data_IF_500137727650
#
_entry.id   IF_500137727650
#
_cell.length_a   1.000
_cell.length_b   1.000
_cell.length_c   1.000
_cell.angle_alpha   90.00
_cell.angle_beta   90.00
_cell.angle_gamma   90.00
#
_symmetry.space_group_name_H-M   'P 1'
#
loop_
_entity.id
_entity.type
_entity.pdbx_description
1 polymer ?
#
# COMPACT_ATOMS: atom_id res chain seq x y z
N UNK A 1 29.95 16.04 -41.31
CA UNK A 1 28.99 15.58 -41.26
C UNK A 1 29.65 14.09 -40.42
N UNK A 2 29.62 14.08 -39.50
CA UNK A 2 30.65 12.82 -38.43
C UNK A 2 29.80 12.80 -37.29
N UNK A 3 28.56 11.97 -37.07
CA UNK A 3 28.48 11.68 -35.63
C UNK A 3 29.20 10.45 -35.25
N UNK A 4 29.97 11.46 -34.21
CA UNK A 4 31.06 10.90 -32.96
C UNK A 4 30.54 9.77 -31.87
N UNK A 5 29.69 8.10 -32.60
CA UNK A 5 29.37 7.53 -32.13
C UNK A 5 30.15 6.81 -30.91
N UNK A 6 31.25 7.37 -30.20
CA UNK A 6 32.05 6.50 -28.97
C UNK A 6 32.17 6.80 -27.90
N UNK A 7 30.86 6.84 -27.32
CA UNK A 7 30.21 6.27 -26.15
C UNK A 7 29.02 5.58 -25.61
N UNK A 8 28.87 4.53 -26.65
CA UNK A 8 27.79 3.80 -26.50
C UNK A 8 28.27 2.56 -26.07
N UNK A 9 29.39 2.35 -24.98
CA UNK A 9 30.16 0.72 -24.75
C UNK A 9 29.67 0.37 -23.27
N UNK A 10 28.78 -0.66 -22.90
CA UNK A 10 28.18 -1.52 -22.12
C UNK A 10 27.56 -0.41 -21.22
N UNK A 11 26.42 -0.59 -22.19
CA UNK A 11 24.35 -1.00 -21.66
C UNK A 11 24.48 -2.38 -21.05
N UNK A 12 24.78 -2.62 -20.19
CA UNK A 12 24.40 -4.16 -19.63
C UNK A 12 23.21 -4.16 -19.34
N UNK A 13 22.86 -4.88 -20.11
CA UNK A 13 21.52 -5.81 -19.91
C UNK A 13 21.24 -6.27 -18.33
N UNK A 14 20.27 -5.16 -18.14
CA UNK A 14 19.54 -5.61 -16.46
C UNK A 14 18.27 -4.61 -15.91
N UNK A 15 17.65 -5.41 -15.02
CA UNK A 15 16.72 -4.26 -14.32
C UNK A 15 17.31 -2.82 -13.93
N UNK A 16 16.85 -1.80 -14.26
CA UNK A 16 17.61 -0.90 -14.41
C UNK A 16 16.65 -0.05 -13.14
N UNK A 17 18.01 0.50 -12.42
CA UNK A 17 17.77 0.89 -10.79
C UNK A 17 16.59 1.62 -11.11
N UNK A 18 15.96 2.05 -9.32
CA UNK A 18 15.43 3.21 -9.45
C UNK A 18 15.89 4.18 -9.40
N UNK A 19 15.16 5.46 -9.88
CA UNK A 19 16.29 6.57 -10.10
C UNK A 19 15.38 7.39 -9.73
N UNK A 20 16.08 8.98 -8.95
CA UNK A 20 14.95 10.28 -8.16
C UNK A 20 15.69 10.88 -9.19
N UNK A 21 15.69 11.85 -9.82
CA UNK A 21 15.73 12.78 -10.78
C UNK A 21 15.31 14.03 -9.81
N UNK A 22 16.45 14.87 -9.28
CA UNK A 22 16.39 15.73 -8.29
C UNK A 22 16.44 17.02 -8.36
N UNK A 23 16.00 18.13 -9.14
CA UNK A 23 16.83 19.42 -9.37
C UNK A 23 18.42 19.18 -8.58
N UNK A 24 19.21 19.58 -8.96
CA UNK A 24 20.83 20.21 -8.11
C UNK A 24 20.49 21.02 -7.58
N UNK A 25 19.92 22.06 -7.88
CA UNK A 25 19.83 23.28 -6.72
C UNK A 25 19.36 22.60 -5.05
N UNK A 26 18.22 21.26 -4.75
CA UNK A 26 17.58 20.79 -4.05
C UNK A 26 18.90 19.79 -3.27
N UNK A 27 19.87 19.22 -4.50
CA UNK A 27 20.56 18.06 -4.26
C UNK A 27 21.61 18.54 -2.92
N UNK A 28 21.70 17.69 -2.29
CA UNK A 28 22.78 17.63 -0.56
C UNK A 28 23.33 16.19 -0.88
N UNK A 29 23.90 15.69 -0.39
CA UNK A 29 24.83 14.08 0.33
C UNK A 29 23.78 13.91 1.23
N UNK A 30 23.03 14.85 2.00
CA UNK A 30 22.77 14.23 3.20
C UNK A 30 21.30 13.75 2.18
N UNK A 31 20.77 14.07 1.46
CA UNK A 31 19.15 13.44 0.91
C UNK A 31 20.09 11.67 0.27
N UNK A 32 20.93 11.54 -0.21
CA UNK A 32 21.45 9.88 -0.70
C UNK A 32 21.29 9.45 0.71
N UNK A 33 21.92 9.98 1.82
CA UNK A 33 22.27 9.48 3.53
C UNK A 33 20.55 8.79 3.65
N UNK A 34 19.95 9.84 3.79
CA UNK A 34 18.63 10.26 4.30
C UNK A 34 17.79 9.12 3.42
N UNK A 35 18.23 8.84 2.34
CA UNK A 35 17.19 8.07 1.10
C UNK A 35 17.97 6.61 1.88
N UNK A 36 19.23 6.05 1.96
CA UNK A 36 19.51 4.72 2.05
C UNK A 36 18.98 4.31 4.20
N UNK A 37 18.78 5.64 5.01
CA UNK A 37 18.03 5.11 5.81
C UNK A 37 16.33 4.69 5.84
N UNK A 38 15.79 6.07 4.96
CA UNK A 38 14.77 5.56 5.06
C UNK A 38 14.04 3.93 3.88
N UNK A 39 15.24 3.48 3.14
CA UNK A 39 15.42 1.85 2.59
C UNK A 39 15.20 0.65 3.33
N UNK A 40 16.40 1.05 4.65
CA UNK A 40 16.58 0.00 6.07
C UNK A 40 15.10 0.54 6.78
N UNK A 41 14.63 1.50 7.19
CA UNK A 41 12.81 2.21 8.17
C UNK A 41 11.99 1.48 7.25
N UNK A 42 12.13 1.45 5.43
CA UNK A 42 10.69 0.81 5.04
C UNK A 42 11.18 -0.88 5.33
N UNK A 43 12.11 -1.42 5.09
CA UNK A 43 12.53 -3.29 5.25
C UNK A 43 11.66 -3.57 6.52
N UNK A 44 12.26 -2.41 7.90
CA UNK A 44 12.39 -2.99 9.10
C UNK A 44 10.79 -3.05 9.16
N UNK A 45 9.55 -1.72 8.74
CA UNK A 45 8.46 -1.62 9.22
C UNK A 45 7.49 -2.32 8.04
N UNK A 46 7.64 -2.94 7.01
CA UNK A 46 7.14 -3.19 5.78
C UNK A 46 7.28 -4.97 5.40
N UNK A 47 9.07 -5.00 5.94
CA UNK A 47 9.56 -6.53 5.51
C UNK A 47 10.05 -6.21 3.87
N UNK A 48 9.52 -5.59 3.27
CA UNK A 48 10.00 -5.21 2.07
C UNK A 48 10.96 -5.02 1.47
N UNK A 49 12.25 -5.79 0.95
CA UNK A 49 13.62 -5.50 0.79
C UNK A 49 13.01 -4.13 -0.41
N UNK A 50 13.77 -3.22 -0.27
CA UNK A 50 13.91 -1.98 -1.21
C UNK A 50 15.10 -1.89 -2.30
N UNK A 51 14.84 -2.00 -3.17
CA UNK A 51 16.25 -1.81 -4.09
C UNK A 51 17.59 -0.51 -3.95
N UNK A 52 18.36 0.01 -4.54
CA UNK A 52 18.91 1.11 -4.35
C UNK A 52 18.33 1.74 -5.01
N UNK A 53 18.29 3.19 -4.63
CA UNK A 53 16.98 4.42 -5.23
C UNK A 53 18.76 5.37 -5.64
N UNK A 54 18.71 5.37 -7.09
CA UNK A 54 20.02 6.49 -7.23
C UNK A 54 19.33 7.34 -7.24
N UNK A 55 20.28 8.74 -6.51
CA UNK A 55 19.76 9.77 -7.13
C UNK A 55 20.51 10.65 -8.05
N UNK A 56 20.14 11.27 -8.93
CA UNK A 56 20.46 12.05 -10.37
C UNK A 56 20.38 13.35 -10.01
N UNK A 57 21.31 14.21 -9.76
CA UNK A 57 21.01 15.84 -9.61
C UNK A 57 20.72 16.46 -11.21
N UNK A 58 19.78 16.92 -11.38
CA UNK A 58 19.19 16.70 -12.69
C UNK A 58 20.16 18.87 -12.67
N UNK A 59 20.58 19.27 -13.39
CA UNK A 59 20.99 20.59 -13.80
C UNK A 59 20.10 21.26 -14.79
N UNK A 60 19.54 22.46 -13.77
CA UNK A 60 18.31 23.58 -14.45
C UNK A 60 17.13 22.63 -14.78
N UNK A 61 16.65 22.31 -13.68
CA UNK A 61 15.37 22.01 -13.26
C UNK A 61 14.95 23.19 -12.50
N UNK A 62 13.91 23.67 -12.32
CA UNK A 62 13.41 24.51 -11.90
C UNK A 62 12.42 24.04 -10.28
N UNK A 63 13.36 23.51 -9.65
CA UNK A 63 13.02 22.75 -8.26
C UNK A 63 12.28 21.39 -8.60
N UNK A 64 11.98 20.94 -9.62
CA UNK A 64 11.30 19.77 -9.84
C UNK A 64 11.72 18.49 -9.31
N UNK A 65 11.12 17.71 -8.65
CA UNK A 65 11.32 16.70 -8.95
C UNK A 65 11.18 15.37 -9.37
N UNK A 66 11.50 14.41 -9.59
CA UNK A 66 10.58 12.82 -10.64
C UNK A 66 11.11 12.07 -10.52
N UNK A 67 10.17 10.91 -10.11
CA UNK A 67 11.01 9.41 -9.84
C UNK A 67 10.09 8.50 -11.09
N UNK A 68 11.49 7.64 -10.83
CA UNK A 68 11.74 6.58 -12.09
C UNK A 68 11.73 5.23 -11.71
N UNK A 69 10.38 4.93 -11.57
CA UNK A 69 10.49 3.45 -11.40
C UNK A 69 10.57 2.27 -12.89
N UNK A 70 11.83 1.64 -12.75
CA UNK A 70 12.61 1.45 -14.12
C UNK A 70 12.56 2.21 -15.16
N UNK A 71 13.13 3.70 -15.19
CA UNK A 71 12.74 4.53 -16.41
C UNK A 71 11.32 4.96 -16.42
N UNK A 72 10.52 4.09 -16.02
CA UNK A 72 9.04 4.85 -16.35
C UNK A 72 8.71 5.87 -15.08
N UNK A 73 8.57 6.85 -15.69
CA UNK A 73 8.08 8.20 -14.86
C UNK A 73 6.70 8.04 -14.15
N UNK A 74 6.94 8.11 -12.84
CA UNK A 74 5.52 7.56 -11.92
C UNK A 74 5.10 8.81 -11.26
N UNK A 75 6.43 9.59 -11.05
CA UNK A 75 5.75 10.96 -10.36
C UNK A 75 6.44 12.07 -10.71
N UNK A 76 5.88 13.52 -10.90
CA UNK A 76 6.75 14.49 -10.93
C UNK A 76 5.95 15.75 -10.41
N UNK A 77 6.65 16.68 -9.63
CA UNK A 77 6.31 17.99 -8.90
C UNK A 77 7.32 18.51 -9.30
N UNK A 78 7.22 20.07 -8.96
CA UNK A 78 8.03 21.07 -8.24
C UNK A 78 8.01 21.11 -6.80
N UNK A 79 8.89 20.97 -6.46
CA UNK A 79 9.64 20.81 -4.66
C UNK A 79 9.42 21.99 -4.10
N UNK A 80 8.74 22.94 -4.23
CA UNK A 80 8.70 24.66 -3.47
C UNK A 80 9.08 24.60 -1.91
N UNK A 81 9.82 25.75 -1.99
CA UNK A 81 10.40 25.26 -0.31
C UNK A 81 9.02 25.90 0.71
N UNK A 82 8.38 26.73 0.38
CA UNK A 82 6.92 27.11 0.74
C UNK A 82 5.61 26.21 0.86
N UNK A 83 6.13 24.99 0.63
CA UNK A 83 5.07 23.79 0.59
C UNK A 83 5.56 22.42 1.25
N UNK A 84 4.61 22.11 2.07
CA UNK A 84 5.02 20.81 2.64
C UNK A 84 3.82 19.88 2.50
N UNK A 85 4.02 18.77 2.81
CA UNK A 85 3.24 17.61 2.98
C UNK A 85 3.06 17.08 4.50
N UNK A 86 2.15 16.41 4.53
CA UNK A 86 1.28 16.24 5.64
C UNK A 86 -0.15 14.99 5.64
N UNK A 87 0.40 14.20 7.03
CA UNK A 87 -0.71 12.93 6.86
C UNK A 87 -1.39 13.22 7.90
N UNK A 88 -2.45 13.91 8.00
CA UNK A 88 -2.94 14.19 9.01
C UNK A 88 -4.20 13.04 9.02
N UNK A 89 -4.31 12.07 10.12
CA UNK A 89 -6.06 11.16 10.12
C UNK A 89 -6.81 11.60 10.99
N UNK A 90 -6.92 13.27 10.72
CA UNK A 90 -7.83 13.97 11.42
C UNK A 90 -8.73 14.47 10.80
N UNK A 91 -10.06 15.00 11.02
CA UNK A 91 -11.15 15.78 10.67
C UNK A 91 -10.80 17.45 10.11
N UNK A 92 -9.98 17.29 10.49
CA UNK A 92 -9.23 19.02 10.43
C UNK A 92 -8.02 19.35 9.49
N UNK A 93 -8.82 18.79 8.30
CA UNK A 93 -7.86 19.02 7.18
C UNK A 93 -8.77 20.25 6.37
N UNK A 94 -8.71 21.11 6.88
CA UNK A 94 -9.28 22.55 6.11
C UNK A 94 -8.79 22.79 4.71
N UNK A 95 -9.74 23.72 3.92
CA UNK A 95 -9.20 23.88 2.45
C UNK A 95 -7.83 24.21 2.51
N UNK A 96 -7.00 24.82 3.79
CA UNK A 96 -5.29 24.79 3.47
C UNK A 96 -4.87 24.16 3.18
N UNK A 97 -5.53 22.74 3.17
CA UNK A 97 -4.68 21.58 2.56
C UNK A 97 -5.22 20.94 1.89
N UNK A 98 -4.82 20.88 0.30
CA UNK A 98 -4.95 20.38 -0.96
C UNK A 98 -4.32 18.88 -0.69
N UNK A 99 -5.76 18.17 -0.98
CA UNK A 99 -5.15 16.67 -1.19
C UNK A 99 -4.78 16.67 -3.02
N UNK A 100 -3.36 15.91 -2.72
CA UNK A 100 -2.87 15.51 -4.16
C UNK A 100 -2.84 14.02 -4.36
N UNK A 101 -2.98 13.46 -5.73
CA UNK A 101 -3.17 12.16 -6.10
C UNK A 101 -1.73 12.11 -6.33
N UNK A 102 -0.98 11.26 -5.71
CA UNK A 102 0.29 10.61 -6.29
C UNK A 102 0.69 9.58 -6.79
N UNK A 103 -0.64 8.66 -6.68
CA UNK A 103 -0.41 7.05 -7.65
C UNK A 103 -1.96 7.34 -7.65
N UNK A 104 -2.37 5.37 -8.39
CA UNK A 104 -3.27 4.75 -8.19
C UNK A 104 -4.07 4.81 -7.14
N UNK A 105 -2.87 4.43 -5.91
CA UNK A 105 -3.35 4.14 -4.41
C UNK A 105 -3.37 4.78 -3.34
N UNK A 106 -2.49 6.08 -3.44
CA UNK A 106 -2.09 6.97 -2.95
C UNK A 106 -2.12 8.61 -2.79
N UNK A 107 -2.57 9.28 -1.97
CA UNK A 107 -2.91 10.66 -1.85
C UNK A 107 -1.76 11.07 -0.98
N UNK A 108 -1.57 12.56 -0.91
CA UNK A 108 -0.96 12.89 -0.11
C UNK A 108 -1.62 14.47 0.31
N UNK A 109 -1.88 15.15 1.34
CA UNK A 109 -2.24 16.70 1.66
C UNK A 109 -0.75 17.46 1.66
N UNK A 110 -0.97 18.68 0.69
CA UNK A 110 -0.11 19.70 0.26
C UNK A 110 -1.15 21.26 1.10
N UNK A 111 0.06 21.73 2.22
CA UNK A 111 -0.14 22.87 2.92
C UNK A 111 0.84 23.87 2.53
N UNK A 112 0.60 25.12 2.89
CA UNK A 112 1.76 25.98 3.08
C UNK A 112 2.77 26.16 4.42
N UNK A 113 3.70 25.90 3.88
CA UNK A 113 4.52 26.15 5.63
C UNK A 113 4.12 27.17 6.76
N UNK A 114 3.55 28.19 6.47
CA UNK A 114 3.17 29.07 7.21
C UNK A 114 1.63 28.81 8.08
N UNK A 115 1.12 27.82 7.37
CA UNK A 115 0.26 26.92 8.66
C UNK A 115 0.26 25.96 9.28
N UNK A 116 2.26 25.87 9.52
CA UNK A 116 2.09 25.08 11.10
C UNK A 116 1.55 24.96 12.18
N UNK A 117 1.03 26.12 12.21
CA UNK A 117 -0.25 26.30 13.61
C UNK A 117 -1.23 25.46 13.91
N UNK A 118 -1.69 25.39 12.26
CA UNK A 118 -2.67 24.28 12.02
C UNK A 118 -2.58 23.15 12.32
N UNK A 119 -1.18 22.20 12.01
CA UNK A 119 -0.77 21.28 12.02
C UNK A 119 0.03 20.61 13.31
N UNK A 120 0.21 21.59 14.08
CA UNK A 120 0.36 21.77 15.86
C UNK A 120 -0.70 21.33 16.80
N UNK A 121 -2.01 21.44 16.18
CA UNK A 121 -3.28 21.18 17.13
C UNK A 121 -3.56 19.70 16.56
N UNK A 122 -3.00 18.98 15.32
CA UNK A 122 -3.78 17.72 14.87
C UNK A 122 -2.49 16.88 14.73
N UNK A 123 -1.01 16.91 15.24
CA UNK A 123 -0.17 16.13 15.31
C UNK A 123 1.37 16.89 14.24
N UNK A 124 2.31 17.81 15.08
CA UNK A 124 3.26 17.78 14.10
C UNK A 124 4.30 17.30 13.72
N UNK A 125 4.37 16.03 14.61
CA UNK A 125 5.56 15.35 13.97
C UNK A 125 5.21 14.12 12.57
N UNK A 126 4.06 14.76 11.93
CA UNK A 126 3.97 14.18 10.45
C UNK A 126 4.03 15.30 9.52
N UNK A 127 4.23 16.82 9.93
CA UNK A 127 4.73 17.96 9.18
C UNK A 127 6.02 17.78 8.23
N UNK A 128 6.10 17.00 6.80
CA UNK A 128 7.61 17.42 6.35
C UNK A 128 8.35 18.55 5.77
N UNK A 129 9.44 18.65 6.38
CA UNK A 129 10.45 20.10 5.81
C UNK A 129 11.08 19.57 4.97
N UNK A 130 11.53 20.37 4.27
CA UNK A 130 13.52 20.75 3.34
C UNK A 130 13.48 19.25 3.33
N UNK A 131 14.65 18.12 3.41
CA UNK A 131 14.24 17.35 2.73
C UNK A 131 13.93 16.07 3.14
N UNK A 132 12.81 16.08 4.47
CA UNK A 132 11.94 15.34 5.20
C UNK A 132 11.12 15.11 3.96
N UNK A 133 10.48 16.18 3.57
CA UNK A 133 9.54 16.26 2.16
C UNK A 133 9.93 15.15 1.39
N UNK A 134 11.00 15.17 0.75
CA UNK A 134 11.85 14.07 -0.46
C UNK A 134 11.53 12.98 0.58
N UNK A 135 11.71 12.42 1.13
CA UNK A 135 11.64 11.07 1.96
C UNK A 135 10.07 10.64 1.93
N UNK A 136 9.51 11.39 2.75
CA UNK A 136 8.34 11.68 2.94
C UNK A 136 7.35 10.89 1.86
N UNK A 137 7.43 11.61 0.71
CA UNK A 137 6.68 11.37 -1.04
C UNK A 137 7.67 10.26 -1.39
N UNK A 138 8.73 9.89 -1.26
CA UNK A 138 9.52 8.52 -1.61
C UNK A 138 8.71 7.47 -1.07
N UNK A 139 8.71 7.57 0.31
CA UNK A 139 8.21 6.48 1.28
C UNK A 139 6.82 5.90 0.49
N UNK A 140 6.23 6.94 0.46
CA UNK A 140 4.64 7.11 0.26
C UNK A 140 4.50 6.60 -1.24
N UNK A 141 5.17 6.52 -2.50
CA UNK A 141 5.13 5.99 -3.57
C UNK A 141 6.04 5.00 -3.10
N UNK A 142 6.82 4.43 -2.93
CA UNK A 142 7.07 3.05 -2.47
C UNK A 142 6.12 2.00 -1.76
N UNK A 143 5.15 2.58 -1.04
CA UNK A 143 4.05 1.77 -0.44
C UNK A 143 3.25 2.16 -1.84
N UNK A 144 3.14 2.33 -1.89
CA UNK A 144 1.86 2.74 -3.08
C UNK A 144 2.16 1.79 -4.68
N UNK A 145 3.46 1.01 -4.68
CA UNK A 145 4.38 0.39 -5.74
C UNK A 145 4.61 -0.72 -5.14
N UNK A 146 4.29 -1.27 -3.79
CA UNK A 146 4.79 -2.42 -2.68
C UNK A 146 4.99 -3.34 -3.80
N UNK A 147 4.03 -3.74 -4.64
CA UNK A 147 4.31 -5.14 -5.11
C UNK A 147 5.06 -5.56 -6.16
N UNK A 148 5.51 -4.59 -6.75
CA UNK A 148 6.47 -4.44 -7.74
C UNK A 148 8.03 -4.37 -6.91
N UNK A 149 8.31 -4.20 -5.85
CA UNK A 149 9.20 -4.99 -4.88
C UNK A 149 9.61 -6.42 -4.56
N UNK A 150 8.30 -7.01 -4.90
CA UNK A 150 7.79 -8.54 -4.48
C UNK A 150 8.25 -9.53 -5.57
N UNK A 151 9.18 -9.75 -6.54
CA UNK A 151 9.72 -10.66 -7.12
C UNK A 151 9.51 -12.02 -7.13
N UNK A 152 10.15 -12.53 -7.84
CA UNK A 152 10.57 -14.17 -7.50
C UNK A 152 11.94 -14.24 -6.62
N UNK A 153 13.06 -13.13 -7.24
CA UNK A 153 14.17 -12.90 -6.35
C UNK A 153 14.02 -12.61 -4.75
N UNK A 154 13.27 -11.85 -4.83
CA UNK A 154 13.12 -11.06 -3.52
C UNK A 154 12.27 -11.97 -2.56
N UNK A 155 11.59 -13.02 -3.26
CA UNK A 155 10.82 -13.97 -2.61
C UNK A 155 11.58 -15.00 -1.76
N UNK A 156 12.53 -14.91 -2.98
CA UNK A 156 13.76 -16.29 -2.96
C UNK A 156 14.24 -16.21 -1.38
N UNK A 157 15.44 -14.84 -1.61
CA UNK A 157 16.47 -14.55 -0.43
C UNK A 157 15.55 -13.90 0.41
N UNK A 158 14.23 -13.69 1.01
CA UNK A 158 13.07 -13.80 2.26
C UNK A 158 13.02 -15.06 2.88
N UNK A 159 13.16 -16.08 1.47
CA UNK A 159 12.80 -17.28 2.34
C UNK A 159 14.17 -18.18 2.58
N UNK A 160 15.48 -17.34 2.13
CA UNK A 160 16.74 -18.01 2.48
C UNK A 160 17.69 -17.69 3.89
N UNK A 161 16.77 -15.92 3.83
CA UNK A 161 17.13 -15.77 5.27
C UNK A 161 16.17 -16.45 6.28
N UNK A 162 14.72 -16.59 6.00
CA UNK A 162 14.28 -17.49 7.23
C UNK A 162 14.41 -18.92 7.42
N UNK A 163 15.78 -19.37 5.94
CA UNK A 163 16.02 -20.88 6.24
C UNK A 163 17.27 -20.90 7.71
N UNK A 164 17.62 -19.92 7.50
CA UNK A 164 18.40 -19.80 8.37
C UNK A 164 18.12 -20.38 10.09
N UNK A 165 17.05 -19.89 10.71
CA UNK A 165 16.03 -19.87 11.81
C UNK A 165 15.27 -20.88 11.78
N UNK A 166 14.82 -21.22 11.04
CA UNK A 166 13.44 -21.92 10.71
C UNK A 166 13.55 -23.07 9.43
N UNK A 167 14.33 -23.63 9.15
CA UNK A 167 14.91 -24.39 7.91
C UNK A 167 13.41 -25.41 7.84
N UNK A 168 12.89 -26.26 8.63
CA UNK A 168 12.29 -26.95 8.21
C UNK A 168 10.82 -26.91 8.12
N UNK A 169 10.37 -25.64 8.80
CA UNK A 169 9.30 -24.15 8.12
C UNK A 169 9.47 -24.09 6.63
N UNK A 170 10.09 -23.86 5.99
CA UNK A 170 10.83 -23.21 4.96
C UNK A 170 10.65 -24.63 4.10
N UNK A 171 11.22 -25.60 4.57
CA UNK A 171 11.32 -26.82 3.31
C UNK A 171 9.95 -27.36 3.24
N UNK A 172 9.07 -27.63 4.64
CA UNK A 172 7.77 -28.15 4.46
C UNK A 172 7.08 -27.06 3.46
N UNK A 173 6.86 -25.79 3.75
CA UNK A 173 6.53 -24.87 2.87
C UNK A 173 6.60 -24.98 1.47
N UNK A 174 7.76 -25.22 0.93
CA UNK A 174 8.48 -25.56 -0.52
C UNK A 174 8.41 -26.71 -1.13
N UNK A 175 8.06 -27.75 0.00
CA UNK A 175 6.94 -28.77 -0.49
C UNK A 175 5.69 -28.86 -1.04
N UNK A 176 4.91 -28.17 -0.25
CA UNK A 176 3.46 -27.68 -0.26
C UNK A 176 2.60 -26.93 -1.16
N UNK A 177 3.60 -25.42 -1.39
CA UNK A 177 3.49 -24.63 -2.28
C UNK A 177 4.86 -23.97 -3.43
N UNK A 178 4.62 -24.40 -4.28
CA UNK A 178 5.54 -23.56 -5.26
C UNK A 178 5.99 -21.93 -5.04
N UNK A 179 7.35 -21.83 -4.99
CA UNK A 179 7.27 -20.46 -5.43
C UNK A 179 6.29 -19.42 -5.86
N UNK A 180 6.17 -19.82 -7.05
CA UNK A 180 4.89 -18.71 -7.89
C UNK A 180 4.00 -18.64 -6.79
N UNK A 181 3.07 -19.37 -6.13
CA UNK A 181 1.86 -19.42 -5.11
C UNK A 181 2.33 -18.33 -3.66
N UNK A 182 3.78 -18.40 -3.34
CA UNK A 182 4.39 -17.65 -2.30
C UNK A 182 4.06 -16.04 -2.94
N UNK A 183 4.98 -16.06 -4.06
CA UNK A 183 5.20 -14.88 -4.69
C UNK A 183 3.84 -14.13 -4.50
N UNK A 184 2.52 -14.68 -4.83
CA UNK A 184 1.54 -14.23 -5.53
C UNK A 184 0.38 -13.85 -3.76
N UNK A 185 0.90 -14.54 -2.74
CA UNK A 185 0.54 -14.14 -1.70
C UNK A 185 1.16 -13.19 -0.93
N UNK A 186 2.19 -13.20 -1.26
CA UNK A 186 3.41 -11.79 -0.54
C UNK A 186 2.91 -10.88 -1.04
N UNK A 187 2.49 -10.82 -2.39
CA UNK A 187 2.39 -9.40 -3.32
C UNK A 187 0.91 -9.20 -3.12
N UNK A 188 -0.19 -10.25 -3.00
CA UNK A 188 -1.43 -9.67 -2.17
C UNK A 188 -2.12 -9.08 -1.29
N UNK A 189 -0.84 -9.32 0.03
CA UNK A 189 -0.42 -8.94 1.35
C UNK A 189 0.01 -7.28 1.30
N UNK A 190 1.25 -7.07 0.75
CA UNK A 190 1.21 -5.71 0.17
C UNK A 190 1.14 -4.91 -0.76
N UNK A 191 0.20 -5.04 -1.67
CA UNK A 191 -0.78 -4.29 -2.38
C UNK A 191 -1.88 -3.79 -1.45
N UNK A 192 -2.41 -4.63 0.04
CA UNK A 192 -2.74 -3.65 0.85
C UNK A 192 -2.32 -3.15 2.24
N UNK A 193 -1.11 -2.96 1.88
CA UNK A 193 -0.06 -2.56 3.00
C UNK A 193 -0.28 -3.06 3.99
N UNK A 194 -0.25 -4.28 3.98
CA UNK A 194 0.17 -5.50 5.50
C UNK A 194 1.53 -6.28 5.45
N UNK A 195 2.11 -5.36 6.17
CA UNK A 195 3.33 -5.57 6.50
C UNK A 195 3.81 -7.46 6.62
N UNK A 196 5.02 -7.89 5.75
CA UNK A 196 5.44 -9.47 5.78
C UNK A 196 6.80 -8.97 6.28
N UNK A 197 6.48 -8.45 7.59
CA UNK A 197 7.80 -8.57 8.68
C UNK A 197 7.91 -9.54 9.32
N UNK A 198 6.92 -10.57 9.66
CA UNK A 198 6.48 -11.33 10.38
C UNK A 198 6.15 -13.02 9.45
N UNK A 199 7.01 -12.89 8.51
CA UNK A 199 7.32 -14.22 7.28
C UNK A 199 6.72 -15.28 8.41
N UNK A 200 7.39 -15.52 9.65
CA UNK A 200 7.35 -17.17 10.43
C UNK A 200 5.86 -17.25 10.48
N UNK A 201 4.63 -16.39 10.90
CA UNK A 201 3.54 -15.92 10.86
C UNK A 201 2.89 -16.41 9.71
N UNK A 202 3.06 -15.72 8.61
CA UNK A 202 2.90 -16.15 7.27
C UNK A 202 3.26 -17.75 6.87
N UNK A 203 4.26 -18.15 6.89
CA UNK A 203 4.97 -19.47 6.63
C UNK A 203 3.88 -20.55 7.45
N UNK A 204 3.59 -19.98 9.08
CA UNK A 204 3.15 -21.23 9.56
C UNK A 204 1.80 -21.18 9.48
N UNK A 205 1.03 -20.42 8.63
CA UNK A 205 -0.54 -20.42 8.20
C UNK A 205 -0.52 -21.01 6.95
N UNK A 206 0.41 -21.09 6.21
CA UNK A 206 0.38 -21.18 4.85
C UNK A 206 0.39 -23.01 5.18
N UNK A 207 1.61 -23.31 5.47
CA UNK A 207 1.52 -24.65 5.60
C UNK A 207 0.75 -25.34 6.42
N UNK A 208 -0.01 -25.18 7.14
CA UNK A 208 -1.34 -25.40 7.87
C UNK A 208 -2.65 -25.11 6.83
N UNK A 209 -2.50 -24.36 6.20
CA UNK A 209 -4.32 -24.05 5.49
C UNK A 209 -3.63 -24.67 3.95
N UNK A 210 -2.50 -24.71 3.11
CA UNK A 210 -2.09 -25.15 1.75
C UNK A 210 -2.31 -26.85 1.40
N UNK A 211 -2.52 -27.22 2.71
CA UNK A 211 -2.98 -28.83 2.49
C UNK A 211 -4.58 -28.94 2.40
N UNK A 212 -5.07 -27.79 2.34
CA UNK A 212 -6.70 -27.67 2.72
C UNK A 212 -7.38 -27.09 1.71
N UNK A 213 -6.51 -25.80 1.35
CA UNK A 213 -6.71 -24.74 0.15
C UNK A 213 -6.10 -24.83 -0.83
N UNK A 214 -6.08 -24.53 -1.81
CA UNK A 214 -5.51 -24.15 -2.98
C UNK A 214 -5.84 -23.13 -3.84
N UNK A 215 -6.94 -22.09 -3.56
CA UNK A 215 -7.15 -20.67 -3.74
C UNK A 215 -6.24 -19.87 -2.82
N UNK A 216 -5.29 -19.30 -4.02
CA UNK A 216 -4.62 -18.15 -3.38
C UNK A 216 -5.42 -16.94 -3.01
N UNK A 217 -6.05 -16.31 -3.42
CA UNK A 217 -7.04 -15.32 -2.53
C UNK A 217 -7.39 -16.00 -1.50
N UNK A 218 -8.03 -16.84 -0.92
CA UNK A 218 -8.40 -17.61 0.09
C UNK A 218 -7.62 -17.98 0.93
N UNK A 219 -6.31 -18.51 0.67
CA UNK A 219 -4.92 -18.67 1.16
C UNK A 219 -4.87 -17.45 2.08
N UNK A 220 -4.56 -16.14 1.17
CA UNK A 220 -4.47 -14.67 1.61
C UNK A 220 -5.30 -14.36 2.61
N UNK A 221 -6.40 -14.36 2.52
CA UNK A 221 -7.34 -14.40 3.53
C UNK A 221 -7.14 -14.70 5.01
N UNK A 222 -6.91 -16.33 4.90
CA UNK A 222 -6.58 -17.04 6.13
C UNK A 222 -5.11 -16.42 6.54
N UNK A 223 -4.04 -15.65 6.01
CA UNK A 223 -2.88 -14.99 6.38
C UNK A 223 -3.03 -14.20 7.05
N UNK A 224 -4.23 -12.90 6.71
CA UNK A 224 -4.78 -12.00 7.16
C UNK A 224 -5.29 -11.76 8.44
N UNK A 225 -6.30 -13.17 8.83
CA UNK A 225 -6.64 -13.28 10.02
C UNK A 225 -5.50 -13.97 10.92
N UNK A 226 -4.57 -14.35 10.62
CA UNK A 226 -3.49 -14.78 11.46
C UNK A 226 -2.92 -13.55 11.84
N UNK A 227 -2.41 -12.55 10.72
CA UNK A 227 -1.88 -10.78 10.89
C UNK A 227 -2.79 -10.01 11.37
N UNK A 228 -4.10 -10.50 12.36
CA UNK A 228 -5.20 -9.44 12.97
C UNK A 228 -4.69 -8.45 13.70
N UNK A 229 -3.64 -9.07 15.13
CA UNK A 229 -3.07 -8.03 15.93
C UNK A 229 -2.46 -6.95 14.56
N UNK A 230 -1.59 -7.30 13.73
CA UNK A 230 -0.90 -6.40 13.03
C UNK A 230 -1.84 -5.73 12.37
N UNK A 231 -3.00 -6.08 11.65
CA UNK A 231 -3.70 -5.74 10.72
C UNK A 231 -4.62 -4.16 11.97
N UNK A 232 -5.21 -4.60 13.24
CA UNK A 232 -5.40 -3.81 14.04
C UNK A 232 -4.88 -2.75 14.30
N UNK A 233 -4.09 -3.10 14.56
CA UNK A 233 -2.31 -1.97 15.57
C UNK A 233 -2.55 -0.91 14.38
N UNK A 234 -3.13 -0.85 12.91
CA UNK A 234 -2.73 0.11 12.37
C UNK A 234 -3.94 1.09 12.13
N UNK A 235 -5.22 0.44 12.67
CA UNK A 235 -6.56 1.36 12.55
C UNK A 235 -7.37 1.59 13.34
N UNK A 236 -6.81 0.60 14.98
CA UNK A 236 -7.08 0.92 16.29
C UNK A 236 -6.99 2.25 16.57
N UNK A 237 -7.69 3.07 17.04
CA UNK A 237 -7.51 4.47 18.00
C UNK A 237 -7.14 3.64 19.07
N UNK A 238 -5.83 4.35 19.48
CA UNK A 238 -5.73 3.21 20.51
C UNK A 238 -5.50 2.16 21.09
N UNK A 239 -6.03 1.27 20.26
CA UNK A 239 -6.03 -0.54 20.70
C UNK A 239 -7.37 -0.65 20.61
N UNK A 240 -8.64 -0.22 21.12
CA UNK A 240 -9.42 -0.67 21.62
C UNK A 240 -10.82 0.05 20.98
N UNK A 241 -11.07 0.60 19.85
CA UNK A 241 -12.15 1.21 19.30
C UNK A 241 -11.15 1.52 17.80
N UNK A 242 -12.47 1.10 17.12
CA UNK A 242 -12.18 0.82 15.04
C UNK A 242 -13.73 1.45 14.61
N UNK A 243 -13.11 2.45 14.09
CA UNK A 243 -14.37 3.17 13.12
C UNK A 243 -14.37 2.33 12.31
N UNK A 244 -16.11 2.07 11.57
CA UNK A 244 -16.13 0.83 10.71
C UNK A 244 -17.28 1.64 9.72
N UNK A 245 -17.40 1.54 8.45
CA UNK A 245 -18.70 1.46 7.53
C UNK A 245 -19.11 0.25 7.37
N UNK A 246 -20.23 -0.53 7.16
CA UNK A 246 -20.73 -1.49 7.11
C UNK A 246 -21.09 -1.93 5.55
N UNK A 247 -20.92 -2.97 5.01
CA UNK A 247 -21.57 -3.30 3.77
C UNK A 247 -22.79 -4.25 4.01
N UNK A 248 -23.72 -3.87 3.73
CA UNK A 248 -25.41 -4.24 4.02
C UNK A 248 -25.19 -5.80 3.59
N UNK A 249 -25.99 -6.41 4.06
CA UNK A 249 -26.26 -7.91 3.85
C UNK A 249 -26.64 -7.94 2.23
N UNK A 250 -27.56 -6.81 1.43
CA UNK A 250 -28.35 -7.52 0.35
C UNK A 250 -27.10 -7.27 -0.83
N UNK A 251 -26.51 -6.15 -0.60
CA UNK A 251 -24.96 -5.82 -1.00
C UNK A 251 -23.78 -7.46 -1.32
N UNK A 252 -23.96 -7.92 -0.10
CA UNK A 252 -23.05 -8.68 0.01
C UNK A 252 -23.57 -10.47 -0.48
N UNK A 253 -24.44 -10.34 -0.67
CA UNK A 253 -25.54 -11.33 -1.08
C UNK A 253 -25.25 -11.13 -3.01
N UNK A 254 -25.31 -9.56 -3.07
CA UNK A 254 -25.50 -9.56 -4.61
C UNK A 254 -23.67 -9.93 -5.00
N UNK A 255 -22.77 -9.52 -4.10
CA UNK A 255 -21.19 -9.42 -4.45
C UNK A 255 -21.18 -11.18 -4.63
N UNK A 256 -21.48 -11.53 -3.75
CA UNK A 256 -21.41 -12.96 -3.35
C UNK A 256 -21.74 -14.16 -4.93
N UNK A 257 -23.15 -13.41 -5.07
CA UNK A 257 -23.46 -14.36 -6.20
C UNK A 257 -23.09 -14.05 -7.50
N UNK A 258 -22.41 -12.64 -7.62
CA UNK A 258 -21.26 -12.58 -8.48
C UNK A 258 -20.32 -13.06 -9.12
N UNK A 259 -19.72 -13.98 -7.54
CA UNK A 259 -18.04 -14.32 -7.86
C UNK A 259 -18.40 -15.15 -8.70
N UNK A 260 -17.31 -15.38 -9.65
CA UNK A 260 -17.07 -16.83 -10.95
C UNK A 260 -15.70 -17.34 -10.62
N UNK A 261 -15.38 -18.56 -10.82
CA UNK A 261 -14.54 -19.36 -10.54
C UNK A 261 -14.35 -19.31 -11.81
N UNK A 262 -12.72 -19.47 -12.14
CA UNK A 262 -11.97 -19.82 -13.75
C UNK A 262 -10.37 -20.43 -13.28
N UNK A 263 -9.96 -21.39 -14.10
CA UNK A 263 -8.97 -21.70 -14.20
C UNK A 263 -7.56 -20.84 -13.66
N UNK A 264 -8.13 -19.58 -13.82
CA UNK A 264 -6.88 -18.66 -13.25
C UNK A 264 -7.28 -18.01 -12.43
N UNK A 265 -8.12 -18.38 -11.67
CA UNK A 265 -8.78 -17.68 -10.19
C UNK A 265 -10.19 -17.34 -10.21
N UNK A 266 -10.36 -16.19 -9.27
CA UNK A 266 -11.76 -16.42 -8.61
C UNK A 266 -11.92 -15.19 -9.01
N UNK A 267 -12.77 -14.14 -9.88
CA UNK A 267 -13.29 -12.85 -9.98
C UNK A 267 -14.59 -12.71 -9.79
N UNK A 268 -14.91 -11.06 -9.57
CA UNK A 268 -16.27 -10.65 -9.66
C UNK A 268 -16.50 -10.27 -10.76
N UNK A 269 -18.10 -10.82 -11.08
CA UNK A 269 -18.52 -10.38 -12.55
C UNK A 269 -20.10 -9.58 -12.31
N UNK A 270 -19.56 -8.14 -11.84
CA UNK A 270 -20.94 -7.58 -11.92
C UNK A 270 -20.62 -6.31 -13.00
N UNK A 271 -21.90 -5.44 -13.11
CA UNK A 271 -21.82 -4.60 -14.25
C UNK A 271 -21.16 -3.42 -13.89
N UNK A 272 -20.70 -2.08 -14.72
CA UNK A 272 -19.57 -1.21 -14.33
C UNK A 272 -20.99 -0.48 -13.50
N UNK A 273 -22.03 0.03 -14.20
CA UNK A 273 -23.21 0.57 -13.88
C UNK A 273 -23.56 0.29 -12.33
N UNK A 274 -23.36 -1.03 -12.18
CA UNK A 274 -23.71 -1.32 -10.37
C UNK A 274 -22.41 -1.39 -9.85
N UNK A 275 -21.76 -1.47 -10.39
CA UNK A 275 -20.61 -0.82 -9.66
C UNK A 275 -20.45 0.34 -8.78
N UNK A 276 -20.64 1.07 -10.14
CA UNK A 276 -20.86 3.01 -10.31
C UNK A 276 -21.88 2.92 -8.82
N UNK A 277 -23.07 2.67 -9.03
CA UNK A 277 -23.69 2.89 -8.07
C UNK A 277 -23.36 2.53 -6.22
N UNK A 278 -22.85 1.46 -6.62
CA UNK A 278 -22.34 1.04 -5.13
C UNK A 278 -21.17 1.90 -4.11
N UNK A 279 -20.27 2.10 -5.40
CA UNK A 279 -19.23 3.01 -5.10
C UNK A 279 -19.83 4.35 -5.21
N UNK A 280 -21.49 5.26 -5.35
CA UNK A 280 -21.76 6.19 -4.72
C UNK A 280 -22.61 6.37 -3.64
N UNK A 281 -23.11 4.77 -2.92
CA UNK A 281 -23.67 5.08 -2.05
C UNK A 281 -22.41 5.07 -0.90
N UNK A 282 -21.05 4.44 -1.18
CA UNK A 282 -19.81 4.36 -0.03
C UNK A 282 -19.67 5.72 -0.59
N UNK A 283 -19.65 6.81 -0.93
CA UNK A 283 -19.18 8.03 -1.02
C UNK A 283 -20.23 9.03 -0.21
N UNK A 284 -21.06 8.51 -0.25
CA UNK A 284 -22.15 9.16 0.72
C UNK A 284 -21.81 9.06 2.06
N UNK A 285 -21.47 7.82 2.78
CA UNK A 285 -21.15 7.71 4.20
C UNK A 285 -19.67 8.10 4.19
N UNK A 286 -18.69 7.80 3.26
CA UNK A 286 -17.24 7.82 3.72
C UNK A 286 -16.85 9.57 3.92
N UNK A 287 -17.13 10.01 2.96
CA UNK A 287 -16.41 11.09 3.01
C UNK A 287 -16.95 12.26 4.04
N UNK A 288 -18.49 12.58 4.82
CA UNK A 288 -18.74 13.35 5.46
C UNK A 288 -18.06 12.63 6.73
N UNK A 289 -17.83 11.35 7.23
CA UNK A 289 -17.28 10.69 8.51
C UNK A 289 -15.90 10.69 9.00
N UNK A 290 -15.22 10.49 7.33
CA UNK A 290 -13.93 10.82 8.10
C UNK A 290 -13.05 9.89 7.41
N UNK A 291 -12.47 9.30 8.86
CA UNK A 291 -11.47 7.85 8.67
C UNK A 291 -11.94 6.60 9.59
N UNK A 292 -12.03 5.38 8.75
CA UNK A 292 -12.65 4.40 9.28
C UNK A 292 -12.24 3.25 7.96
N UNK A 293 -12.94 2.49 8.34
CA UNK A 293 -12.67 0.91 7.63
C UNK A 293 -13.36 0.86 7.22
N UNK A 294 -13.77 0.29 5.84
CA UNK A 294 -15.41 -0.98 5.17
C UNK A 294 -14.86 -2.48 5.71
N UNK A 295 -16.16 -2.41 6.60
CA UNK A 295 -16.30 -3.66 7.25
C UNK A 295 -16.83 -4.90 6.10
N UNK A 296 -16.66 -6.03 6.19
CA UNK A 296 -17.50 -6.91 5.28
C UNK A 296 -17.69 -8.17 4.99
N UNK A 297 -18.02 -9.31 4.51
CA UNK A 297 -17.30 -10.90 5.38
C UNK A 297 -16.22 -10.96 4.76
N UNK A 298 -15.53 -11.94 4.84
CA UNK A 298 -14.53 -12.41 4.24
C UNK A 298 -14.54 -13.04 2.53
N UNK A 299 -14.95 -13.30 2.41
CA UNK A 299 -15.35 -14.46 1.39
C UNK A 299 -15.13 -12.89 -0.14
N UNK A 300 -16.15 -12.23 0.47
CA UNK A 300 -15.95 -11.12 -0.71
C UNK A 300 -14.87 -9.71 -0.40
N UNK A 301 -14.33 -9.74 0.77
CA UNK A 301 -13.58 -8.69 1.38
C UNK A 301 -12.54 -8.52 0.13
N UNK A 302 -11.46 -9.37 -0.43
CA UNK A 302 -10.97 -8.43 -1.85
C UNK A 302 -11.76 -7.90 -3.06
N UNK A 303 -12.72 -8.78 -3.08
CA UNK A 303 -13.62 -8.05 -3.87
C UNK A 303 -13.95 -6.66 -3.89
N UNK A 304 -14.48 -6.04 -2.97
CA UNK A 304 -14.53 -4.94 -2.52
C UNK A 304 -13.67 -3.73 -2.40
N UNK A 305 -12.47 -4.21 -1.96
CA UNK A 305 -11.64 -3.30 -1.93
C UNK A 305 -10.94 -3.57 -3.50
N UNK A 306 -10.84 -4.42 -4.51
CA UNK A 306 -11.02 -4.17 -5.87
C UNK A 306 -11.47 -2.96 -6.31
N UNK A 307 -13.30 -3.36 -5.90
CA UNK A 307 -14.20 -2.33 -6.65
C UNK A 307 -14.00 -0.93 -6.27
N UNK A 308 -13.49 -0.46 -5.16
CA UNK A 308 -13.15 0.89 -4.64
C UNK A 308 -11.87 1.38 -4.55
N UNK A 309 -10.71 0.34 -5.22
CA UNK A 309 -9.28 0.81 -5.19
C UNK A 309 -9.69 2.12 -5.80
N UNK A 310 -10.19 2.43 -7.12
CA UNK A 310 -9.93 3.57 -8.15
C UNK A 310 -10.38 5.00 -7.07
N UNK A 311 -11.77 4.81 -7.00
CA UNK A 311 -12.30 5.54 -5.95
C UNK A 311 -11.80 6.26 -4.55
N UNK A 312 -11.63 4.88 -3.87
CA UNK A 312 -11.22 5.08 -2.28
C UNK A 312 -9.83 4.67 -2.20
N UNK A 313 -8.71 4.65 -2.59
CA UNK A 313 -7.52 4.04 -2.35
C UNK A 313 -6.80 4.20 -1.36
N UNK A 314 -7.30 5.06 -0.35
CA UNK A 314 -6.27 5.04 0.72
C UNK A 314 -7.39 4.72 2.11
N UNK A 315 -8.66 4.00 1.59
CA UNK A 315 -9.68 3.44 2.54
C UNK A 315 -9.62 1.89 2.90
N UNK A 316 -9.27 1.26 4.23
CA UNK A 316 -8.89 -0.15 4.23
C UNK A 316 -10.64 -1.19 4.19
N UNK A 317 -10.13 -2.13 3.54
CA UNK A 317 -11.04 -2.89 3.44
C UNK A 317 -10.72 -4.42 4.81
N UNK A 318 -11.70 -4.36 5.58
CA UNK A 318 -11.34 -5.79 6.61
C UNK A 318 -12.64 -6.69 6.38
N UNK A 319 -12.46 -7.72 6.83
CA UNK A 319 -13.01 -8.85 7.55
C UNK A 319 -13.65 -8.86 8.93
N UNK A 320 -15.09 -9.53 9.21
CA UNK A 320 -15.29 -9.68 10.19
C UNK A 320 -14.19 -10.36 11.20
N UNK A 321 -13.81 -11.58 10.53
CA UNK A 321 -13.00 -12.14 11.26
C UNK A 321 -11.30 -11.52 11.04
N UNK A 322 -10.80 -10.95 10.47
CA UNK A 322 -9.70 -9.83 10.93
C UNK A 322 -9.98 -9.28 12.04
N UNK A 323 -10.94 -8.49 12.41
CA UNK A 323 -11.39 -7.46 13.78
C UNK A 323 -11.34 -8.71 15.20
N UNK A 324 -12.21 -9.84 14.78
CA UNK A 324 -12.34 -10.61 16.26
C UNK A 324 -13.07 -9.85 17.26
N UNK A 325 -13.05 -10.19 18.15
CA UNK A 325 -14.35 -10.12 19.32
C UNK A 325 -13.57 -9.43 20.06
N UNK A 326 -12.48 -8.84 20.34
CA UNK A 326 -12.08 -7.86 21.08
C UNK A 326 -11.98 -6.63 21.54
N UNK A 327 -12.43 -5.99 19.94
CA UNK A 327 -12.07 -5.02 19.55
C UNK A 327 -13.53 -4.29 19.67
N UNK A 328 -13.91 -3.00 20.13
CA UNK A 328 -15.27 -1.99 19.97
C UNK A 328 -15.17 -1.75 18.87
N UNK A 329 -16.12 -1.66 17.79
CA UNK A 329 -16.66 -1.17 16.99
C UNK A 329 -17.63 0.05 17.03
N UNK A 330 -17.27 1.28 16.13
CA UNK A 330 -17.94 2.31 16.00
C UNK A 330 -18.35 2.47 14.59
N UNK A 331 -19.83 1.70 14.38
CA UNK A 331 -20.21 2.03 13.26
C UNK A 331 -20.98 3.42 12.87
N UNK A 332 -20.25 3.93 11.84
CA UNK A 332 -20.36 5.50 10.94
C UNK A 332 -21.28 5.12 10.20
N UNK A 333 -21.87 4.37 9.83
CA UNK A 333 -22.56 4.14 8.49
C UNK A 333 -23.00 2.57 8.38
N UNK A 334 -23.58 2.48 7.39
CA UNK A 334 -24.42 1.16 6.56
C UNK A 334 -24.20 1.33 5.44
N UNK A 335 -23.82 0.89 4.52
CA UNK A 335 -24.44 0.72 2.85
C UNK A 335 -25.27 -0.45 2.58
N UNK A 336 -26.77 0.06 2.16
CA UNK A 336 -27.57 -1.07 2.22
C UNK A 336 -27.86 -0.53 0.69
N UNK A 337 -28.87 -1.42 -0.10
CA UNK A 337 -29.30 -1.51 -1.26
C UNK A 337 -30.53 -1.29 -1.03
N UNK A 338 -31.05 0.24 -0.91
CA UNK A 338 -32.36 0.75 -1.01
C UNK A 338 -33.62 0.34 -2.30
N UNK A 339 -33.17 -0.73 -2.66
CA UNK A 339 -34.65 -1.39 -4.04
C UNK A 339 -35.24 -2.06 -2.99
N UNK A 340 -36.15 -0.93 -2.18
CA UNK A 340 -37.82 -1.46 -1.91
C UNK A 340 -39.03 -0.69 -2.66
#
# INVERSE_FOLDING_TARGET
MGADLSNSQNISPGAEPLILNLSSNIYSSDITQQIEVMRWNFFEESGIPLPKIIVNPVKNNDSAIEFLLYQESIYKDTLTDDTVYFEAGHAEISFEFVQEKLSANSIVYKTNEANQQLAHVSGMDVYAKTNDKITFLLKKLVLSNAKEFIGVQETRYLMDIMERKYNELVKELQRQLGLSKIVDILQRLVEENISIRDLRTIFETLIFWSTKEKDVVILCEYVRIALRRHILGRYSVRGTLLNVWLIGSDIENELRESIRQTSSGSYLNISPERSEQIIGFLKNIVNPTGNGVILTALDIRRYVKKMIEGSFPSVPVLSFQEVGNNIELKVLGTVNDFRA
#
